data_IF_842940432318
#
_entry.id   IF_842940432318
#
_cell.length_a   1.000
_cell.length_b   1.000
_cell.length_c   1.000
_cell.angle_alpha   90.00
_cell.angle_beta   90.00
_cell.angle_gamma   90.00
#
_symmetry.space_group_name_H-M   'P 1'
#
loop_
_entity.id
_entity.type
_entity.pdbx_description
1 polymer ?
#
# COMPACT_ATOMS: atom_id res chain seq x y z
N UNK A 1 21.69 18.55 16.99
CA UNK A 1 20.86 18.00 16.22
C UNK A 1 21.28 16.68 15.20
N UNK A 2 22.58 16.74 15.50
CA UNK A 2 23.52 16.11 14.61
C UNK A 2 23.49 14.57 15.13
N UNK A 3 23.37 14.12 16.70
CA UNK A 3 23.35 12.53 17.15
C UNK A 3 22.19 11.81 16.53
N UNK A 4 20.71 12.18 16.02
CA UNK A 4 20.12 11.54 15.90
C UNK A 4 20.41 11.47 14.14
N UNK A 5 20.49 11.90 13.18
CA UNK A 5 21.00 12.04 11.93
C UNK A 5 21.75 10.92 11.94
N UNK A 6 22.96 10.78 13.05
CA UNK A 6 24.07 10.01 12.94
C UNK A 6 23.16 8.47 13.75
N UNK A 7 22.54 8.90 14.37
CA UNK A 7 21.86 7.19 15.04
C UNK A 7 20.89 6.59 13.33
N UNK A 8 20.17 7.52 12.74
CA UNK A 8 19.74 7.31 11.88
C UNK A 8 20.40 6.78 10.74
N UNK A 9 21.73 7.15 9.88
CA UNK A 9 22.58 6.74 9.33
C UNK A 9 23.09 5.76 9.10
N UNK A 10 23.05 4.77 10.04
CA UNK A 10 22.92 3.07 10.28
C UNK A 10 22.13 2.26 10.29
N UNK A 11 20.45 2.75 9.91
CA UNK A 11 19.24 2.25 10.29
C UNK A 11 18.75 2.00 8.92
N UNK A 12 19.66 2.33 7.85
CA UNK A 12 19.32 2.81 6.15
C UNK A 12 20.32 1.77 5.61
N UNK A 13 21.51 1.70 5.87
CA UNK A 13 22.36 0.68 5.04
C UNK A 13 21.54 -0.50 5.08
N UNK A 14 21.39 -1.13 3.56
CA UNK A 14 20.80 -2.55 3.66
C UNK A 14 18.99 -2.82 4.49
N UNK A 15 18.78 -1.86 4.51
CA UNK A 15 17.41 -2.10 6.00
C UNK A 15 16.17 -2.25 5.40
N UNK A 16 15.41 -3.00 6.34
CA UNK A 16 14.25 -3.14 6.70
C UNK A 16 13.58 -1.45 7.17
N UNK A 17 13.03 -0.89 6.25
CA UNK A 17 12.50 0.44 6.28
C UNK A 17 10.82 0.44 6.96
N UNK A 18 10.60 0.76 8.47
CA UNK A 18 9.05 1.22 8.58
C UNK A 18 8.91 2.23 8.36
N UNK A 19 7.73 2.55 7.62
CA UNK A 19 7.63 4.23 7.46
C UNK A 19 6.61 5.07 8.40
N UNK A 20 6.64 3.95 9.30
CA UNK A 20 5.80 4.57 10.17
C UNK A 20 6.27 4.34 11.66
N UNK A 21 7.51 3.99 11.89
CA UNK A 21 8.43 4.22 12.68
C UNK A 21 9.20 5.94 12.56
N UNK A 22 8.64 6.93 11.48
CA UNK A 22 8.94 7.88 11.34
C UNK A 22 7.44 8.10 10.34
N UNK A 23 7.87 9.79 10.60
CA UNK A 23 6.48 10.31 9.42
C UNK A 23 6.84 10.32 8.32
N UNK A 24 6.21 10.50 7.27
CA UNK A 24 6.61 10.63 5.81
C UNK A 24 7.11 11.85 5.12
N UNK A 25 7.38 13.18 5.99
CA UNK A 25 8.12 13.91 6.24
C UNK A 25 9.58 13.62 6.68
N UNK A 26 9.52 12.96 7.45
CA UNK A 26 11.37 12.94 7.65
C UNK A 26 11.58 11.58 6.79
N UNK A 27 10.80 10.85 6.83
CA UNK A 27 11.31 9.71 5.25
C UNK A 27 11.93 10.51 3.98
N UNK A 28 10.90 11.12 3.12
CA UNK A 28 11.52 12.61 2.74
C UNK A 28 12.46 12.89 2.62
N UNK A 29 12.68 13.68 3.91
CA UNK A 29 14.22 14.62 4.01
C UNK A 29 15.29 13.49 4.34
N UNK A 30 15.29 12.23 4.43
CA UNK A 30 15.81 11.25 4.45
C UNK A 30 16.10 10.90 3.04
N UNK A 31 15.53 10.45 2.57
CA UNK A 31 15.58 10.19 0.91
C UNK A 31 16.24 10.92 0.10
N UNK A 32 15.58 12.46 0.05
CA UNK A 32 16.25 13.22 -0.17
C UNK A 32 18.57 13.81 0.06
N UNK A 33 18.11 13.13 1.56
CA UNK A 33 19.80 13.34 2.21
C UNK A 33 20.80 12.27 1.41
N UNK A 34 20.29 10.93 0.86
CA UNK A 34 20.72 9.85 0.58
C UNK A 34 21.09 10.15 -0.81
N UNK A 35 22.56 10.21 -1.74
CA UNK A 35 22.74 9.84 -3.06
C UNK A 35 22.14 9.05 -4.18
N UNK A 36 22.21 7.91 -3.72
CA UNK A 36 21.48 6.60 -4.09
C UNK A 36 20.79 5.95 -2.93
N UNK A 37 19.82 6.27 -2.70
CA UNK A 37 19.29 5.07 -1.88
C UNK A 37 18.92 3.90 -2.10
N UNK A 38 19.09 3.03 -1.72
CA UNK A 38 18.81 1.23 -1.59
C UNK A 38 18.57 0.54 -0.63
N UNK A 39 17.43 -0.26 -0.44
CA UNK A 39 16.31 -0.96 -0.01
C UNK A 39 16.41 -2.09 -0.09
N UNK A 40 16.25 -2.96 1.05
CA UNK A 40 16.29 -4.86 0.80
C UNK A 40 14.62 -4.76 1.25
N UNK A 41 14.32 -3.96 1.89
CA UNK A 41 12.51 -3.77 1.74
C UNK A 41 12.11 -2.39 2.73
N UNK A 42 10.74 -2.18 2.33
CA UNK A 42 10.16 -0.86 2.58
C UNK A 42 9.00 -1.53 3.20
N UNK A 43 8.76 -1.22 4.71
CA UNK A 43 7.00 -1.51 5.17
C UNK A 43 6.14 -0.05 5.29
N UNK A 44 4.94 -0.10 4.89
CA UNK A 44 4.22 0.75 4.73
C UNK A 44 3.15 0.30 5.34
N UNK A 45 2.50 0.95 6.63
CA UNK A 45 1.49 0.89 6.93
C UNK A 45 0.50 1.81 7.19
N UNK A 46 -0.97 2.36 6.53
CA UNK A 46 -1.31 3.12 6.34
C UNK A 46 -3.08 2.95 6.26
N UNK A 47 -3.05 4.46 6.81
CA UNK A 47 -4.85 4.32 7.40
C UNK A 47 -4.98 5.34 6.73
N UNK A 48 -6.46 5.53 6.71
CA UNK A 48 -7.07 7.06 5.91
C UNK A 48 -7.54 8.09 7.07
N UNK A 49 -7.39 7.91 7.89
CA UNK A 49 -7.14 9.41 9.46
C UNK A 49 -6.34 9.81 9.48
N UNK A 50 -5.31 10.06 8.40
CA UNK A 50 -4.30 10.95 8.51
C UNK A 50 -4.24 11.45 6.99
N UNK A 51 -4.99 12.07 6.75
CA UNK A 51 -5.07 12.60 5.37
C UNK A 51 -3.86 13.56 4.85
N UNK A 52 -3.65 14.07 5.80
CA UNK A 52 -2.30 14.88 5.76
C UNK A 52 -0.60 14.05 5.34
N UNK A 53 -0.92 12.56 6.47
CA UNK A 53 -0.12 11.72 6.28
C UNK A 53 -0.16 11.19 4.70
N UNK A 54 -1.46 11.00 4.06
CA UNK A 54 -1.51 10.28 2.84
C UNK A 54 -1.17 11.40 2.08
N UNK A 55 -1.14 12.21 1.94
CA UNK A 55 -0.81 13.45 1.02
C UNK A 55 0.72 13.62 0.87
N UNK A 56 1.53 13.78 2.12
CA UNK A 56 3.08 13.57 2.56
C UNK A 56 3.69 12.78 1.93
N UNK A 57 2.76 11.16 2.18
CA UNK A 57 3.65 10.07 1.62
C UNK A 57 3.12 10.06 -0.20
N UNK A 58 2.38 10.56 -0.20
CA UNK A 58 2.01 11.09 -1.95
C UNK A 58 2.94 11.38 -2.72
N UNK A 59 3.58 12.46 -1.77
CA UNK A 59 4.74 13.39 -2.40
C UNK A 59 6.35 13.26 -2.01
N UNK A 60 6.64 11.92 -1.40
CA UNK A 60 7.79 11.57 -1.08
C UNK A 60 8.56 10.64 -2.56
N UNK A 61 9.90 11.48 -2.55
CA UNK A 61 10.63 11.34 -3.76
C UNK A 61 10.74 9.99 -4.27
N UNK A 62 9.66 9.09 -4.37
CA UNK A 62 9.90 7.48 -4.43
C UNK A 62 11.06 7.46 -5.82
N UNK A 63 10.90 8.46 -6.40
CA UNK A 63 11.93 7.97 -7.67
C UNK A 63 13.71 8.15 -7.45
N UNK A 64 13.74 8.96 -6.23
CA UNK A 64 15.49 8.87 -6.05
C UNK A 64 15.25 7.37 -5.47
N UNK A 65 14.89 6.49 -4.91
CA UNK A 65 15.32 5.14 -5.17
C UNK A 65 16.11 4.48 -6.15
N UNK A 66 16.89 3.76 -5.86
CA UNK A 66 17.78 3.40 -6.76
C UNK A 66 18.10 1.76 -7.33
N UNK A 67 17.41 1.07 -5.93
CA UNK A 67 17.00 -0.44 -5.68
C UNK A 67 16.09 -0.70 -4.78
N UNK A 68 15.71 -1.28 -4.98
CA UNK A 68 14.49 -1.95 -4.03
C UNK A 68 14.17 -3.59 -3.96
N UNK A 69 14.80 -4.09 -3.28
CA UNK A 69 14.19 -5.47 -3.36
C UNK A 69 12.38 -5.94 -2.79
N UNK A 70 11.35 -5.62 -1.93
CA UNK A 70 10.40 -5.61 -1.31
C UNK A 70 9.96 -4.10 -1.07
N UNK A 71 8.85 -4.02 -1.61
CA UNK A 71 7.58 -2.93 -0.72
C UNK A 71 6.66 -3.41 -0.57
N UNK A 72 5.80 -3.21 1.03
CA UNK A 72 4.95 -3.89 1.76
C UNK A 72 4.02 -3.30 1.91
N UNK A 73 3.30 -2.84 1.61
CA UNK A 73 2.20 -2.72 2.02
C UNK A 73 1.04 -3.10 3.19
N UNK A 74 0.54 -1.95 4.27
CA UNK A 74 -0.69 -2.93 4.58
C UNK A 74 -1.47 -1.67 4.72
N UNK A 75 -2.70 -2.08 4.76
CA UNK A 75 -4.16 -0.94 4.78
C UNK A 75 -4.58 -1.10 5.67
N UNK A 76 -5.12 -0.32 6.82
CA UNK A 76 -5.99 -0.12 7.74
C UNK A 76 -7.15 0.58 7.52
N UNK A 77 -8.34 -0.15 7.62
CA UNK A 77 -9.60 0.66 7.49
C UNK A 77 -10.15 0.65 8.91
N UNK A 78 -10.59 1.71 9.40
CA UNK A 78 -12.17 1.65 10.55
C UNK A 78 -13.70 2.15 10.16
N UNK A 79 -14.12 1.14 10.55
CA UNK A 79 -15.91 1.72 10.69
C UNK A 79 -16.03 2.94 10.36
N UNK A 80 -15.38 3.99 10.68
CA UNK A 80 -15.68 5.15 11.29
C UNK A 80 -15.11 6.06 9.79
N UNK A 81 -14.33 5.49 8.50
CA UNK A 81 -13.52 6.03 7.70
C UNK A 81 -14.48 6.46 6.79
N UNK A 82 -14.83 7.70 6.44
CA UNK A 82 -15.64 7.78 5.10
C UNK A 82 -15.20 7.11 3.53
N UNK A 83 -16.05 7.00 2.84
CA UNK A 83 -15.85 6.38 1.49
C UNK A 83 -14.80 7.14 0.80
N UNK A 84 -14.31 8.78 0.83
CA UNK A 84 -13.62 9.35 0.20
C UNK A 84 -12.11 9.03 1.14
N UNK A 85 -12.02 9.18 1.97
CA UNK A 85 -11.10 8.95 3.08
C UNK A 85 -10.15 6.93 2.31
N UNK A 86 -11.27 6.51 2.19
CA UNK A 86 -11.05 5.16 1.57
C UNK A 86 -10.60 5.08 0.20
N UNK A 87 -11.06 5.68 -0.46
CA UNK A 87 -10.81 5.82 -1.92
C UNK A 87 -9.16 6.74 -2.06
N UNK A 88 -9.16 7.59 -1.21
CA UNK A 88 -7.94 8.46 -0.87
C UNK A 88 -6.81 7.17 -0.64
N UNK A 89 -7.01 6.76 0.16
CA UNK A 89 -5.92 5.66 0.55
C UNK A 89 -5.33 5.12 -0.05
N UNK A 90 -6.58 4.54 -1.29
CA UNK A 90 -6.27 3.11 -2.34
C UNK A 90 -5.64 4.29 -3.33
N UNK A 91 -6.22 5.61 -3.46
CA UNK A 91 -5.15 6.82 -4.94
C UNK A 91 -4.03 6.58 -3.73
N UNK A 92 -3.83 6.77 -2.76
CA UNK A 92 -2.43 7.22 -2.27
C UNK A 92 -0.81 6.02 -2.67
N UNK A 93 -1.61 4.97 -2.35
CA UNK A 93 -0.90 3.23 -3.19
C UNK A 93 -0.81 3.21 -4.49
N UNK A 94 -1.59 3.82 -5.62
CA UNK A 94 -1.40 4.11 -7.02
C UNK A 94 -0.30 4.78 -7.30
N UNK A 95 -0.55 6.28 -6.42
CA UNK A 95 0.43 7.22 -6.60
C UNK A 95 1.94 6.60 -6.04
N UNK A 96 2.28 5.85 -5.06
CA UNK A 96 3.39 5.53 -4.53
C UNK A 96 4.03 4.74 -5.52
N UNK A 97 3.14 3.57 -6.22
CA UNK A 97 3.59 2.82 -6.94
C UNK A 97 4.18 3.01 -8.44
N UNK A 98 3.46 4.15 -8.72
CA UNK A 98 3.72 5.14 -9.91
C UNK A 98 4.90 6.15 -10.35
N UNK A 99 5.26 6.15 -8.89
CA UNK A 99 6.13 7.21 -8.56
C UNK A 99 7.67 6.27 -8.57
N UNK A 100 7.67 5.56 -7.97
CA UNK A 100 8.63 4.28 -8.46
C UNK A 100 9.51 4.11 -9.73
N UNK A 101 10.72 4.37 -9.76
CA UNK A 101 11.10 4.52 -11.17
C UNK A 101 10.78 3.77 -12.30
N UNK A 102 10.47 3.62 -13.57
CA UNK A 102 10.38 2.62 -14.11
C UNK A 102 11.17 1.33 -14.36
N UNK A 103 11.87 1.39 -14.04
CA UNK A 103 13.21 0.18 -14.51
C UNK A 103 13.76 -0.24 -13.16
N UNK A 104 13.23 -0.18 -11.93
CA UNK A 104 13.46 0.12 -10.71
C UNK A 104 13.48 -1.56 -10.64
N UNK A 105 14.12 -2.43 -10.27
CA UNK A 105 13.78 -3.49 -10.79
C UNK A 105 13.52 -4.36 -8.73
N UNK A 106 12.41 -4.91 -8.87
CA UNK A 106 11.37 -5.34 -7.49
C UNK A 106 11.10 -6.86 -7.46
N UNK A 107 11.64 -7.28 -6.39
CA UNK A 107 11.35 -8.86 -6.21
C UNK A 107 9.67 -9.19 -5.90
N UNK A 108 9.25 -8.15 -5.24
CA UNK A 108 8.06 -8.27 -4.64
C UNK A 108 7.46 -7.08 -4.58
N UNK A 109 5.80 -6.79 -4.68
CA UNK A 109 5.09 -5.91 -3.81
C UNK A 109 4.30 -6.39 -3.46
N UNK A 110 4.00 -6.83 -2.12
CA UNK A 110 2.99 -7.03 -1.36
C UNK A 110 1.96 -6.00 -0.81
N UNK A 111 0.56 -6.13 -1.00
CA UNK A 111 -0.70 -5.72 -0.33
C UNK A 111 -1.21 -6.72 0.79
N UNK A 112 -1.32 -5.87 1.83
CA UNK A 112 -1.90 -6.27 3.29
C UNK A 112 -3.29 -5.50 3.11
N UNK A 113 -4.34 -5.82 3.01
CA UNK A 113 -5.51 -5.79 3.56
C UNK A 113 -6.05 -4.80 2.17
N UNK A 114 -6.02 -5.41 0.89
CA UNK A 114 -6.47 -4.76 0.37
C UNK A 114 -7.85 -3.63 -0.12
N UNK A 115 -8.85 -4.44 0.58
CA UNK A 115 -10.16 -4.06 0.63
C UNK A 115 -10.76 -3.99 2.05
N UNK A 116 -11.50 -3.25 2.47
CA UNK A 116 -12.06 -2.53 4.09
C UNK A 116 -13.04 -3.18 4.30
N UNK A 117 -13.08 -5.01 4.72
CA UNK A 117 -14.03 -5.80 4.61
C UNK A 117 -14.83 -5.66 6.02
N UNK A 118 -14.31 -5.15 6.79
CA UNK A 118 -14.55 -4.39 8.34
C UNK A 118 -16.05 -3.18 8.18
N UNK A 119 -15.21 -2.15 6.95
CA UNK A 119 -16.16 -1.23 6.86
C UNK A 119 -17.34 -2.08 6.00
N UNK A 120 -17.17 -2.81 4.81
CA UNK A 120 -18.45 -3.31 4.06
C UNK A 120 -19.62 -3.44 4.67
N UNK A 121 -19.32 -4.60 5.80
CA UNK A 121 -19.75 -4.91 6.79
C UNK A 121 -20.37 -4.14 7.78
N UNK A 122 -19.81 -3.08 8.58
CA UNK A 122 -20.61 -2.02 9.33
C UNK A 122 -21.35 -1.25 8.79
N UNK A 123 -21.12 -1.08 7.24
CA UNK A 123 -22.25 -0.33 6.31
C UNK A 123 -23.16 -1.27 5.28
N UNK A 124 -23.13 -3.13 5.95
CA UNK A 124 -24.63 -4.20 5.03
C UNK A 124 -25.28 -3.19 4.73
N UNK A 125 -26.16 -2.95 5.94
CA UNK A 125 -27.55 -1.56 5.96
C UNK A 125 -27.39 -0.66 5.39
N UNK A 126 -26.37 -0.13 4.22
CA UNK A 126 -26.17 1.13 3.92
C UNK A 126 -25.89 0.73 2.28
N UNK A 127 -26.49 1.69 1.39
CA UNK A 127 -25.90 1.51 -0.06
C UNK A 127 -24.50 1.70 -0.36
N UNK A 128 -23.66 0.90 -0.20
CA UNK A 128 -22.25 0.85 -0.64
C UNK A 128 -21.52 1.14 -2.50
N UNK A 129 -22.77 0.97 -3.00
CA UNK A 129 -22.67 0.62 -4.40
C UNK A 129 -21.16 1.64 -5.10
N UNK A 130 -21.55 3.02 -4.66
CA UNK A 130 -20.41 4.56 -4.86
C UNK A 130 -19.19 4.05 -4.53
N UNK A 131 -19.26 3.61 -3.41
CA UNK A 131 -17.46 3.40 -2.70
C UNK A 131 -16.46 1.81 -3.49
N UNK A 132 -17.91 1.15 -3.50
CA UNK A 132 -17.50 0.05 -4.44
C UNK A 132 -16.87 0.24 -6.13
N UNK A 133 -17.63 0.95 -6.61
CA UNK A 133 -17.42 1.82 -7.88
C UNK A 133 -15.98 2.58 -8.09
N UNK A 134 -16.07 3.07 -7.46
CA UNK A 134 -14.84 3.54 -7.09
C UNK A 134 -13.71 3.26 -6.60
N UNK A 135 -13.60 2.03 -5.70
CA UNK A 135 -12.32 1.42 -5.13
C UNK A 135 -11.99 0.36 -6.72
N UNK A 136 -13.29 -0.16 -7.17
CA UNK A 136 -12.26 -1.02 -8.44
C UNK A 136 -11.97 -0.22 -9.44
N UNK A 137 -12.17 0.76 -9.65
CA UNK A 137 -12.06 1.85 -10.81
C UNK A 137 -10.11 2.13 -10.03
N UNK A 138 -10.14 2.44 -9.31
CA UNK A 138 -8.63 2.57 -8.48
C UNK A 138 -7.70 1.78 -8.66
N UNK A 139 -8.76 0.65 -8.16
CA UNK A 139 -7.62 -0.70 -8.02
C UNK A 139 -7.41 -1.49 -9.05
N UNK A 140 -8.06 -1.19 -10.04
CA UNK A 140 -7.90 -1.74 -11.56
C UNK A 140 -7.07 -0.67 -12.29
N UNK A 141 -6.69 0.17 -11.69
CA UNK A 141 -5.33 0.90 -12.55
C UNK A 141 -4.40 0.71 -11.43
N UNK A 142 -4.04 0.66 -10.36
CA UNK A 142 -3.12 -0.14 -9.36
C UNK A 142 -2.27 -1.31 -10.73
N UNK A 143 -3.31 -2.48 -10.65
CA UNK A 143 -3.53 -3.48 -11.55
C UNK A 143 -2.41 -3.47 -12.90
N UNK A 144 -2.92 -2.69 -13.35
CA UNK A 144 -2.42 -2.62 -14.84
C UNK A 144 -0.87 -1.74 -14.82
N UNK A 145 -0.89 -1.07 -13.50
CA UNK A 145 0.59 -0.86 -13.27
C UNK A 145 1.45 -1.75 -12.86
N UNK A 146 0.71 -2.78 -12.16
CA UNK A 146 1.56 -3.77 -11.44
C UNK A 146 2.14 -4.76 -12.81
N UNK A 147 0.86 -5.04 -13.53
CA UNK A 147 1.42 -5.84 -14.72
C UNK A 147 2.01 -5.33 -15.86
N UNK A 148 2.20 -4.13 -16.11
CA UNK A 148 2.57 -3.48 -16.90
C UNK A 148 4.66 -3.42 -16.50
N UNK A 149 4.65 -3.95 -15.30
CA UNK A 149 6.16 -3.96 -14.76
C UNK A 149 6.15 -5.07 -14.58
N UNK A 150 5.57 -5.90 -14.67
CA UNK A 150 5.63 -7.52 -14.53
C UNK A 150 5.76 -8.07 -15.91
N UNK A 151 5.25 -7.41 -17.16
CA UNK A 151 5.38 -7.68 -18.47
C UNK A 151 7.23 -6.98 -18.60
N UNK A 152 7.49 -6.12 -18.26
CA UNK A 152 8.83 -5.08 -17.99
C UNK A 152 9.72 -5.94 -17.88
N UNK A 153 9.87 -7.10 -17.06
CA UNK A 153 10.48 -7.75 -15.79
C UNK A 153 11.34 -6.67 -14.80
N UNK A 154 10.34 -5.61 -14.84
CA UNK A 154 10.77 -4.48 -13.36
C UNK A 154 10.07 -5.07 -11.92
N UNK A 155 9.17 -6.34 -12.24
CA UNK A 155 8.42 -6.67 -11.00
C UNK A 155 8.04 -8.25 -10.89
N UNK A 156 9.00 -8.99 -9.67
CA UNK A 156 9.34 -10.11 -10.03
C UNK A 156 7.70 -10.95 -9.28
N UNK A 157 7.19 -10.37 -8.75
CA UNK A 157 5.75 -10.48 -8.26
C UNK A 157 4.78 -9.71 -7.64
N UNK A 158 3.38 -9.48 -7.39
CA UNK A 158 2.77 -9.59 -6.78
C UNK A 158 2.03 -10.32 -5.64
N UNK A 159 2.01 -9.57 -4.63
CA UNK A 159 1.15 -10.49 -3.28
C UNK A 159 0.15 -9.93 -2.80
N UNK A 160 -1.26 -10.62 -2.80
CA UNK A 160 -2.25 -9.89 -2.68
C UNK A 160 -3.01 -10.89 -1.49
N UNK A 161 -3.09 -10.17 0.31
CA UNK A 161 -3.04 -10.99 0.95
C UNK A 161 -3.65 -10.48 2.48
N UNK A 162 -4.64 -10.92 3.65
CA UNK A 162 -5.04 -10.73 4.66
C UNK A 162 -3.61 -10.57 5.09
N UNK A 163 -3.93 -9.58 6.28
CA UNK A 163 -2.64 -9.16 7.04
C UNK A 163 -2.40 -10.01 8.16
N UNK A 164 -0.78 -11.08 8.15
CA UNK A 164 -0.40 -12.34 9.22
C UNK A 164 -0.36 -11.85 10.40
N UNK A 165 -0.19 -10.64 11.25
CA UNK A 165 -0.30 -10.01 12.17
C UNK A 165 -1.75 -10.17 13.33
N UNK A 166 -2.60 -11.61 12.80
CA UNK A 166 -3.66 -11.61 13.71
C UNK A 166 -4.81 -10.57 13.48
N UNK A 167 -5.11 -9.64 12.89
CA UNK A 167 -6.54 -9.06 12.60
C UNK A 167 -6.97 -9.89 11.33
N UNK A 168 -7.42 -10.78 11.20
CA UNK A 168 -8.54 -11.59 10.77
C UNK A 168 -9.49 -10.84 10.81
N UNK A 169 -9.50 -9.94 9.21
CA UNK A 169 -10.95 -9.72 9.00
C UNK A 169 -11.62 -10.71 8.46
N UNK A 170 -12.65 -11.37 9.64
CA UNK A 170 -13.27 -12.56 8.97
C UNK A 170 -14.62 -11.77 8.00
N UNK A 171 -14.31 -12.19 7.43
CA UNK A 171 -15.62 -12.32 6.24
C UNK A 171 -16.87 -13.39 5.98
N UNK A 172 -17.82 -12.90 6.71
CA UNK A 172 -18.97 -14.00 6.84
C UNK A 172 -18.86 -14.52 5.86
N UNK A 173 -19.27 -16.12 5.69
CA UNK A 173 -18.99 -16.52 4.72
C UNK A 173 -20.28 -16.88 3.77
N UNK A 174 -21.78 -16.13 3.94
CA UNK A 174 -22.29 -15.57 2.91
C UNK A 174 -22.19 -14.31 2.44
N UNK A 175 -21.25 -13.56 2.94
CA UNK A 175 -20.74 -12.50 2.05
C UNK A 175 -19.42 -12.65 1.46
N UNK A 176 -18.83 -13.74 1.52
CA UNK A 176 -18.00 -14.33 0.44
C UNK A 176 -18.27 -13.70 -0.69
N UNK A 177 -19.40 -14.62 -1.75
CA UNK A 177 -20.26 -14.27 -2.81
C UNK A 177 -19.95 -12.84 -3.28
N UNK A 178 -20.46 -12.21 -2.60
CA UNK A 178 -20.59 -11.09 -2.74
C UNK A 178 -19.16 -10.06 -2.66
N UNK A 179 -18.51 -9.91 -2.00
CA UNK A 179 -16.76 -9.76 -2.11
C UNK A 179 -16.43 -9.92 -2.99
N UNK A 180 -16.90 -11.32 -4.01
CA UNK A 180 -15.86 -12.25 -4.66
C UNK A 180 -16.60 -11.48 -6.17
N UNK A 181 -17.85 -11.47 -6.19
CA UNK A 181 -18.48 -10.48 -7.35
C UNK A 181 -17.91 -8.93 -7.34
N UNK A 182 -17.98 -8.21 -6.25
CA UNK A 182 -17.28 -7.07 -6.07
C UNK A 182 -15.87 -6.78 -6.07
N UNK A 183 -14.73 -7.94 -6.42
CA UNK A 183 -13.81 -7.54 -6.60
C UNK A 183 -12.91 -9.02 -7.28
N UNK A 184 -13.59 -9.20 -8.67
CA UNK A 184 -13.37 -10.73 -8.97
C UNK A 184 -12.04 -10.34 -9.09
N UNK A 185 -11.47 -9.15 -10.33
CA UNK A 185 -9.96 -9.15 -10.80
C UNK A 185 -8.86 -9.24 -9.05
N UNK A 186 -9.24 -9.24 -8.36
CA UNK A 186 -8.92 -9.28 -6.61
C UNK A 186 -9.11 -10.87 -6.01
N UNK A 187 -9.92 -11.03 -6.61
CA UNK A 187 -10.82 -12.35 -5.93
C UNK A 187 -9.76 -13.67 -6.57
N UNK A 188 -9.24 -13.38 -8.25
CA UNK A 188 -8.48 -14.14 -9.07
C UNK A 188 -6.85 -14.50 -8.09
N UNK A 189 -6.56 -13.05 -7.39
CA UNK A 189 -5.08 -13.53 -6.61
C UNK A 189 -5.11 -13.86 -5.02
N UNK A 190 -6.53 -14.47 -4.81
CA UNK A 190 -6.94 -15.26 -3.44
C UNK A 190 -6.86 -16.47 -3.35
N UNK A 191 -5.62 -17.27 -3.65
CA UNK A 191 -6.02 -18.81 -2.39
C UNK A 191 -6.20 -17.95 -1.02
N UNK A 192 -7.83 -17.83 -0.87
CA UNK A 192 -8.33 -17.64 0.71
C UNK A 192 -8.26 -19.09 1.08
N UNK A 193 -6.91 -19.43 2.10
CA UNK A 193 -6.54 -19.90 2.83
C UNK A 193 -7.72 -19.25 4.04
#
# INVERSE_FOLDING_TARGET
>A
MDAQVATFGAFFANANVNVNAVTPAVFSAHLDAMAAPEFSRIRLHVSPHSVGDLAALSHVNWQSITALGQLVITLYFSPRDTDDEVVSLVRCIMNIIASLQKLLPIESIAIYNPLPPALLRSRATHDVSGLITELKRVWYSVDVRLHKRMDASTLGRVILAKNTQGFTTHVAEDEKPRVREFFRALADFHDVI
#
